data_IF_622633637284
#
_entry.id   IF_622633637284
#
_cell.length_a   1.000
_cell.length_b   1.000
_cell.length_c   1.000
_cell.angle_alpha   90.00
_cell.angle_beta   90.00
_cell.angle_gamma   90.00
#
_symmetry.space_group_name_H-M   'P 1'
#
loop_
_entity.id
_entity.type
_entity.pdbx_description
1 polymer ?
#
# COMPACT_ATOMS: atom_id res chain seq x y z
N UNK A 1 29.86 64.34 -7.28
CA UNK A 1 29.33 62.67 -7.24
C UNK A 1 29.42 61.82 -7.51
N UNK A 2 30.08 60.96 -6.04
CA UNK A 2 30.52 59.42 -6.44
C UNK A 2 29.12 58.64 -6.50
N UNK A 3 29.55 57.34 -7.05
CA UNK A 3 28.84 56.51 -7.51
C UNK A 3 28.56 55.79 -6.50
N UNK A 4 27.15 55.18 -5.79
CA UNK A 4 26.88 54.50 -5.00
C UNK A 4 26.84 52.77 -5.20
N UNK A 5 28.11 52.35 -4.99
CA UNK A 5 28.10 51.24 -5.29
C UNK A 5 26.82 49.98 -4.54
N UNK A 6 26.10 49.42 -5.60
CA UNK A 6 24.92 48.55 -4.82
C UNK A 6 26.07 47.15 -4.12
N UNK A 7 25.28 47.15 -3.09
CA UNK A 7 25.94 45.54 -2.38
C UNK A 7 25.55 44.17 -3.35
N UNK A 8 26.24 43.27 -3.42
CA UNK A 8 25.69 41.98 -3.91
C UNK A 8 24.88 41.38 -3.64
N UNK A 9 23.87 41.28 -3.67
CA UNK A 9 22.67 40.60 -2.94
C UNK A 9 23.16 39.24 -3.77
N UNK A 10 23.50 38.60 -2.05
CA UNK A 10 23.93 37.15 -2.04
C UNK A 10 22.86 36.23 -1.98
N UNK A 11 22.77 35.55 -3.04
CA UNK A 11 21.90 34.98 -3.38
C UNK A 11 22.26 33.55 -2.31
N UNK A 12 22.07 33.30 -1.50
CA UNK A 12 21.92 32.54 -0.71
C UNK A 12 21.15 31.27 -1.24
N UNK A 13 21.09 30.09 -2.40
CA UNK A 13 20.97 29.36 -2.35
C UNK A 13 20.47 28.23 -1.21
N UNK A 14 19.49 28.13 -0.39
CA UNK A 14 19.07 27.61 0.10
C UNK A 14 18.85 26.21 -0.66
N UNK A 15 20.03 24.75 0.15
CA UNK A 15 20.33 23.53 -0.77
C UNK A 15 18.72 22.91 -0.55
N UNK A 16 18.10 22.47 -1.80
CA UNK A 16 16.67 22.21 -1.08
C UNK A 16 16.59 21.10 -0.27
N UNK A 17 16.07 20.83 0.44
CA UNK A 17 15.90 19.76 1.33
C UNK A 17 15.93 17.74 0.64
N UNK A 18 16.76 17.53 0.61
CA UNK A 18 17.00 15.80 0.28
C UNK A 18 16.48 14.75 1.11
N UNK A 19 15.40 13.74 0.90
CA UNK A 19 15.29 12.94 1.42
C UNK A 19 15.56 11.78 0.98
N UNK A 20 16.23 10.56 1.13
CA UNK A 20 16.49 9.33 1.16
C UNK A 20 16.27 7.73 1.55
N UNK A 21 14.92 7.55 0.53
CA UNK A 21 14.06 6.13 0.65
C UNK A 21 14.83 5.23 0.63
N UNK A 22 15.10 4.15 1.35
CA UNK A 22 15.22 2.71 1.64
C UNK A 22 14.31 2.00 1.42
N UNK A 23 14.57 1.33 0.82
CA UNK A 23 14.20 -0.26 0.73
C UNK A 23 14.59 -1.54 0.28
N UNK A 24 14.65 -2.51 0.58
CA UNK A 24 15.08 -3.76 -0.16
C UNK A 24 14.50 -4.55 -0.84
N UNK A 25 13.19 -4.01 -1.43
CA UNK A 25 12.78 -4.72 -2.45
C UNK A 25 12.00 -3.52 -3.49
N UNK A 26 11.65 -3.60 -4.09
CA UNK A 26 10.75 -2.73 -5.33
C UNK A 26 9.92 -1.93 -4.76
N UNK A 27 10.28 -0.52 -4.51
CA UNK A 27 9.44 0.84 -3.98
C UNK A 27 8.04 0.86 -4.31
N UNK A 28 8.13 0.22 -5.74
CA UNK A 28 6.41 0.90 -6.19
C UNK A 28 5.63 -0.26 -5.63
N UNK A 29 5.64 -1.53 -4.94
CA UNK A 29 4.87 -2.83 -4.29
C UNK A 29 3.97 -1.91 -3.29
N UNK A 30 4.74 -0.76 -2.98
CA UNK A 30 3.99 0.06 -1.62
C UNK A 30 3.51 1.30 -1.69
N UNK A 31 2.11 1.74 -2.35
CA UNK A 31 1.51 2.97 -2.33
C UNK A 31 1.93 3.84 -2.06
N UNK A 32 2.24 3.88 -0.18
CA UNK A 32 2.54 4.58 0.49
C UNK A 32 3.94 5.14 0.30
N UNK A 33 5.06 4.96 0.26
CA UNK A 33 6.36 4.71 -0.42
C UNK A 33 5.98 5.69 -1.51
N UNK A 34 5.22 5.55 -2.71
CA UNK A 34 4.91 7.02 -3.84
C UNK A 34 3.96 8.38 -3.01
N UNK A 35 3.14 7.74 -2.61
CA UNK A 35 2.14 8.79 -1.78
C UNK A 35 3.21 9.50 -0.68
N UNK A 36 4.09 9.69 -0.11
CA UNK A 36 4.64 10.07 1.03
C UNK A 36 6.13 11.02 0.38
N UNK A 37 6.60 10.28 -0.80
CA UNK A 37 7.48 10.98 -1.46
C UNK A 37 7.09 11.71 -2.68
N UNK A 38 5.64 12.01 -3.41
CA UNK A 38 5.26 12.93 -4.14
C UNK A 38 4.92 14.09 -3.10
N UNK A 39 4.17 13.88 -2.03
CA UNK A 39 4.21 14.86 -1.25
C UNK A 39 5.46 15.86 -0.56
N UNK A 40 6.30 15.25 -0.30
CA UNK A 40 7.73 15.66 -0.16
C UNK A 40 8.06 16.56 -1.36
N UNK A 41 8.17 15.29 -2.24
CA UNK A 41 8.74 16.08 -3.59
C UNK A 41 7.53 17.38 -4.29
N UNK A 42 6.59 17.41 -4.16
CA UNK A 42 5.74 18.74 -4.52
C UNK A 42 5.71 20.28 -3.28
N UNK A 43 6.29 19.73 -2.00
CA UNK A 43 7.02 20.54 -0.84
C UNK A 43 8.54 21.00 -1.05
N UNK A 44 8.99 20.45 -2.26
CA UNK A 44 9.86 20.90 -2.64
C UNK A 44 11.30 19.96 -1.96
N UNK A 45 11.27 19.05 -2.07
CA UNK A 45 12.22 17.85 -1.67
C UNK A 45 12.89 17.69 -2.62
N UNK A 46 14.22 17.23 -3.19
CA UNK A 46 14.39 16.11 -3.46
C UNK A 46 14.93 14.88 -3.19
N UNK A 47 14.08 14.02 -4.04
CA UNK A 47 13.52 12.70 -3.62
C UNK A 47 14.67 11.36 -4.20
N UNK A 48 15.21 10.68 -3.70
CA UNK A 48 15.71 9.30 -4.35
C UNK A 48 15.46 8.37 -3.21
N UNK A 49 15.32 7.26 -4.17
CA UNK A 49 14.83 5.98 -3.65
C UNK A 49 16.05 5.00 -4.29
N UNK A 50 16.42 4.30 -3.20
CA UNK A 50 17.25 2.92 -3.97
C UNK A 50 16.52 1.57 -3.35
N UNK A 51 16.31 1.05 -4.30
CA UNK A 51 15.46 -0.17 -3.92
C UNK A 51 16.32 -1.09 -4.88
N UNK A 52 15.46 -2.27 -5.05
CA UNK A 52 15.84 -3.65 -5.87
C UNK A 52 14.39 -4.08 -6.82
N UNK A 53 14.55 -4.12 -7.73
CA UNK A 53 14.04 -4.39 -8.96
C UNK A 53 12.67 -5.50 -8.44
N UNK A 54 11.59 -5.85 -8.89
CA UNK A 54 10.67 -6.70 -8.98
C UNK A 54 10.52 -7.48 -9.95
N UNK A 55 9.71 -8.87 -9.77
CA UNK A 55 9.00 -9.32 -11.00
C UNK A 55 7.84 -9.13 -11.62
N UNK A 56 7.63 -8.04 -11.50
CA UNK A 56 6.10 -7.62 -11.87
C UNK A 56 6.25 -6.31 -12.39
N UNK A 57 7.02 -5.36 -12.78
CA UNK A 57 7.50 -4.47 -13.44
C UNK A 57 6.70 -3.59 -12.97
N UNK A 58 6.34 -3.63 -11.66
CA UNK A 58 5.97 -1.82 -11.02
C UNK A 58 6.77 -0.86 -11.04
N UNK A 59 6.00 0.37 -11.39
CA UNK A 59 7.15 1.52 -11.21
C UNK A 59 6.06 2.64 -10.84
N UNK A 60 6.86 3.52 -10.52
CA UNK A 60 6.15 4.71 -10.11
C UNK A 60 5.73 5.39 -11.22
N UNK A 61 4.58 6.42 -11.10
CA UNK A 61 4.32 7.37 -12.12
C UNK A 61 5.08 8.46 -12.07
N UNK A 62 5.96 9.08 -13.00
CA UNK A 62 6.84 9.97 -13.34
C UNK A 62 6.81 11.42 -12.69
N UNK A 63 7.49 11.81 -11.55
CA UNK A 63 7.69 13.07 -11.05
C UNK A 63 9.34 13.88 -11.21
N UNK A 64 9.16 15.05 -11.69
CA UNK A 64 10.61 15.41 -11.74
C UNK A 64 11.51 15.72 -10.15
N UNK A 65 11.10 15.62 -9.47
CA UNK A 65 11.94 15.50 -7.64
C UNK A 65 11.84 14.09 -7.28
N UNK A 66 11.78 12.91 -8.24
CA UNK A 66 11.93 11.89 -7.31
C UNK A 66 12.29 10.88 -8.60
N UNK A 67 13.76 10.18 -7.89
CA UNK A 67 14.54 9.41 -8.38
C UNK A 67 14.48 8.50 -7.94
N UNK A 68 14.17 7.17 -8.95
CA UNK A 68 14.51 5.67 -8.79
C UNK A 68 15.44 5.03 -9.31
N UNK A 69 16.41 4.73 -8.03
CA UNK A 69 17.60 3.86 -8.96
C UNK A 69 17.20 2.37 -8.06
N UNK A 70 17.22 1.28 -8.99
CA UNK A 70 17.02 0.00 -8.18
C UNK A 70 18.92 -0.74 -8.66
N UNK A 71 18.73 -1.87 -7.81
CA UNK A 71 19.45 -3.14 -8.14
C UNK A 71 18.76 -4.05 -8.70
N UNK A 72 19.16 -5.25 -10.21
CA UNK A 72 18.36 -5.97 -10.29
C UNK A 72 17.83 -6.99 -9.12
N UNK A 73 16.92 -7.99 -9.33
CA UNK A 73 16.30 -8.61 -8.40
C UNK A 73 17.23 -10.33 -8.46
N UNK A 74 17.63 -10.33 -7.17
CA UNK A 74 18.42 -11.46 -6.93
C UNK A 74 17.29 -12.55 -6.41
N UNK A 75 17.90 -14.08 -6.87
CA UNK A 75 16.65 -15.44 -6.33
C UNK A 75 17.19 -15.08 -4.76
N UNK A 76 16.57 -16.29 -4.07
CA UNK A 76 16.87 -16.88 -2.39
C UNK A 76 18.45 -17.28 -2.54
N UNK A 77 18.81 -16.57 -1.90
CA UNK A 77 20.41 -17.83 -1.36
C UNK A 77 21.20 -17.04 -1.17
N UNK A 78 22.56 -17.48 -1.52
CA UNK A 78 23.93 -17.10 -0.94
C UNK A 78 24.30 -15.51 -1.61
N UNK A 79 23.78 -15.84 -2.69
CA UNK A 79 23.97 -14.80 -3.51
C UNK A 79 23.21 -13.16 -3.46
N UNK A 80 22.26 -13.74 -2.88
CA UNK A 80 21.14 -12.78 -2.65
C UNK A 80 21.40 -11.94 -1.04
N UNK A 81 22.50 -12.66 -0.40
CA UNK A 81 23.14 -12.11 0.90
C UNK A 81 24.30 -11.21 0.63
N UNK A 82 25.34 -11.64 -0.48
CA UNK A 82 25.76 -10.72 -0.94
C UNK A 82 25.56 -9.82 -1.83
N UNK A 83 24.55 -9.31 -2.11
CA UNK A 83 23.78 -8.36 -3.00
C UNK A 83 23.32 -7.82 -1.57
N UNK A 84 22.78 -7.98 -0.56
CA UNK A 84 22.47 -7.43 0.00
C UNK A 84 23.66 -6.54 1.17
N UNK A 85 24.43 -7.00 1.59
CA UNK A 85 25.65 -6.67 1.84
C UNK A 85 26.11 -5.03 0.60
N UNK A 86 25.98 -5.35 -0.58
CA UNK A 86 26.77 -4.71 -1.50
C UNK A 86 25.31 -3.38 -1.65
N UNK A 87 24.22 -3.62 -1.56
CA UNK A 87 23.45 -2.58 -1.25
C UNK A 87 23.23 -1.74 0.17
N UNK A 88 23.89 -2.53 1.03
CA UNK A 88 23.86 -1.41 2.24
C UNK A 88 25.31 -0.54 2.39
N UNK A 89 26.04 -1.22 1.47
CA UNK A 89 27.96 -0.46 1.08
C UNK A 89 26.88 0.69 0.35
N UNK A 90 26.34 0.85 -0.56
CA UNK A 90 26.09 1.71 -1.98
C UNK A 90 24.82 2.69 -1.34
N UNK A 91 24.08 2.26 -0.24
CA UNK A 91 23.24 3.24 0.70
C UNK A 91 24.04 4.06 1.44
N UNK A 92 24.92 3.77 2.70
CA UNK A 92 26.16 4.12 3.03
C UNK A 92 26.51 5.49 2.48
N UNK A 93 26.99 4.70 1.24
CA UNK A 93 27.76 5.66 -0.05
C UNK A 93 26.93 6.80 -0.19
N UNK A 94 25.84 6.66 -0.91
CA UNK A 94 24.89 7.58 -0.49
C UNK A 94 24.84 8.44 -0.06
N UNK A 95 24.74 8.07 1.66
CA UNK A 95 24.42 8.89 2.21
C UNK A 95 25.85 9.89 2.13
N UNK A 96 27.16 9.39 2.61
CA UNK A 96 28.28 10.50 2.53
C UNK A 96 28.39 11.32 1.31
N UNK A 97 28.15 11.13 0.12
CA UNK A 97 28.02 12.09 -1.27
C UNK A 97 26.96 12.85 -1.14
N UNK A 98 25.23 12.26 -0.96
CA UNK A 98 24.73 13.17 -1.56
C UNK A 98 24.31 13.86 -0.30
N UNK A 99 23.97 13.62 0.56
CA UNK A 99 24.18 14.23 2.55
C UNK A 99 22.33 14.69 2.38
N UNK A 100 21.91 13.52 2.31
CA UNK A 100 20.37 13.97 2.88
C UNK A 100 20.20 14.09 4.45
N UNK A 101 19.21 15.00 4.08
CA UNK A 101 18.89 15.97 5.46
C UNK A 101 17.64 14.88 6.51
N UNK A 102 17.15 13.72 5.63
CA UNK A 102 16.28 12.41 6.67
C UNK A 102 16.81 11.44 5.40
N UNK A 103 16.76 10.54 5.94
CA UNK A 103 16.48 8.86 5.97
C UNK A 103 15.48 8.40 5.92
N UNK A 104 14.71 7.60 5.19
CA UNK A 104 13.16 7.03 5.11
C UNK A 104 13.40 5.25 4.76
N UNK A 105 13.59 4.82 5.83
CA UNK A 105 13.91 3.19 5.65
C UNK A 105 12.58 2.39 5.78
N UNK A 106 12.24 1.56 5.10
CA UNK A 106 11.55 0.68 5.14
C UNK A 106 11.25 -1.17 5.73
N UNK A 107 10.44 -1.58 6.39
CA UNK A 107 10.90 -2.54 6.84
C UNK A 107 12.36 -3.24 7.48
N UNK A 108 11.80 -4.88 7.42
CA UNK A 108 13.04 -5.13 8.61
C UNK A 108 14.32 -5.39 7.45
N UNK A 109 14.72 -5.31 6.32
CA UNK A 109 16.00 -5.34 6.27
C UNK A 109 16.42 -4.18 5.77
N UNK A 110 15.63 -2.94 6.13
CA UNK A 110 16.38 -1.21 6.23
C UNK A 110 16.47 -0.68 7.86
N UNK A 111 16.49 -1.92 8.66
CA UNK A 111 16.56 -1.12 9.93
C UNK A 111 17.86 -1.18 10.42
N UNK A 112 18.97 -2.53 9.84
CA UNK A 112 20.23 -1.84 10.06
C UNK A 112 20.95 -0.60 9.82
N UNK A 113 20.68 -0.54 8.55
CA UNK A 113 20.87 1.17 7.83
C UNK A 113 20.38 1.99 8.64
N UNK A 114 19.11 2.25 8.83
CA UNK A 114 18.48 3.19 9.32
C UNK A 114 19.12 3.63 11.59
N UNK A 115 19.37 1.96 11.57
CA UNK A 115 20.02 1.96 13.01
C UNK A 115 21.33 2.63 12.73
N UNK A 116 22.27 2.16 11.75
CA UNK A 116 23.46 3.33 11.88
C UNK A 116 23.06 4.69 11.56
N UNK A 117 22.33 5.24 10.47
CA UNK A 117 22.13 6.53 10.23
C UNK A 117 21.72 7.27 11.37
N UNK A 118 21.01 6.45 12.68
CA UNK A 118 21.01 7.42 13.57
C UNK A 118 22.10 8.31 15.07
N UNK A 119 23.56 7.29 14.15
CA UNK A 119 24.64 8.16 14.58
C UNK A 119 24.84 9.35 14.03
N UNK A 120 24.69 9.41 12.88
CA UNK A 120 24.94 10.80 12.12
C UNK A 120 24.07 12.49 12.81
N UNK A 121 24.61 13.08 13.57
CA UNK A 121 23.40 14.23 13.92
C UNK A 121 23.06 15.13 13.31
N UNK A 122 23.80 15.17 12.27
CA UNK A 122 22.69 16.24 10.89
C UNK A 122 21.83 14.75 10.08
N UNK A 123 21.29 13.78 10.52
CA UNK A 123 20.48 12.82 9.39
C UNK A 123 19.28 12.78 10.69
N UNK A 124 18.22 12.68 10.01
CA UNK A 124 16.79 12.55 10.17
C UNK A 124 16.56 11.12 10.11
N UNK A 125 16.13 10.28 10.92
CA UNK A 125 15.66 8.88 10.25
C UNK A 125 14.15 8.54 10.84
N UNK A 126 13.84 8.07 9.52
CA UNK A 126 12.14 7.67 10.01
C UNK A 126 12.26 6.37 9.44
N UNK A 127 11.95 5.20 10.77
CA UNK A 127 11.37 3.75 9.87
C UNK A 127 10.31 3.38 9.93
N UNK A 128 9.85 3.27 8.82
CA UNK A 128 8.33 3.07 8.42
C UNK A 128 8.26 1.22 8.53
N UNK A 129 7.54 0.19 9.09
CA UNK A 129 7.18 -1.09 9.15
C UNK A 129 5.84 -1.03 8.44
N UNK A 130 5.98 -1.93 7.36
CA UNK A 130 4.45 -1.35 6.10
C UNK A 130 4.12 -3.24 7.02
N UNK A 131 5.06 -4.36 7.14
CA UNK A 131 4.28 -5.34 7.17
C UNK A 131 5.60 -5.43 8.32
N UNK A 132 4.82 -6.25 9.97
CA UNK A 132 5.34 -6.71 10.69
C UNK A 132 6.20 -8.29 10.54
N UNK A 133 7.73 -8.14 10.43
CA UNK A 133 8.07 -9.46 10.76
C UNK A 133 7.30 -10.46 11.60
N UNK A 134 7.09 -11.52 11.23
CA UNK A 134 6.99 -12.98 12.43
C UNK A 134 8.34 -12.91 13.56
N UNK A 135 8.10 -13.32 14.62
CA UNK A 135 9.43 -14.27 15.09
C UNK A 135 9.85 -14.84 14.57
N UNK A 136 11.66 -15.15 14.13
CA UNK A 136 12.22 -16.44 13.62
C UNK A 136 13.05 -17.12 14.14
N UNK A 137 13.04 -18.03 13.90
CA UNK A 137 14.39 -18.68 15.00
C UNK A 137 15.90 -18.32 14.19
N UNK A 138 15.79 -18.16 12.65
CA UNK A 138 16.78 -17.95 12.13
C UNK A 138 17.46 -16.63 12.39
N UNK A 139 19.29 -16.82 12.80
CA UNK A 139 19.89 -15.92 13.47
C UNK A 139 19.90 -14.90 12.62
N UNK A 140 20.03 -14.21 11.52
CA UNK A 140 19.79 -13.37 10.51
C UNK A 140 18.76 -12.29 11.18
N UNK A 141 17.15 -12.89 11.18
CA UNK A 141 16.24 -12.46 11.39
C UNK A 141 15.93 -11.81 12.93
N UNK A 142 16.72 -12.60 13.76
CA UNK A 142 17.02 -12.17 15.31
C UNK A 142 18.17 -10.76 15.48
N UNK A 143 18.74 -10.98 14.20
CA UNK A 143 19.67 -9.90 14.45
C UNK A 143 19.38 -8.56 13.87
N UNK A 144 18.66 -8.59 12.69
CA UNK A 144 17.24 -7.80 12.08
C UNK A 144 16.70 -7.17 13.04
N UNK A 145 15.46 -8.33 13.80
CA UNK A 145 14.86 -7.71 15.05
C UNK A 145 15.48 -6.88 16.24
N UNK A 146 16.75 -7.25 16.40
CA UNK A 146 17.10 -6.63 17.32
C UNK A 146 17.70 -5.36 17.14
N UNK A 147 18.05 -4.92 15.82
CA UNK A 147 18.07 -3.32 15.14
C UNK A 147 16.68 -2.53 15.51
N UNK A 148 15.73 -2.94 14.84
CA UNK A 148 14.58 -2.85 15.03
C UNK A 148 14.05 -2.19 16.27
N UNK A 149 14.65 -3.16 17.35
CA UNK A 149 14.08 -2.75 18.91
C UNK A 149 15.21 -1.95 19.04
N UNK A 150 15.92 -1.70 18.99
CA UNK A 150 16.93 -0.07 19.04
C UNK A 150 16.60 0.95 18.02
N UNK A 151 15.97 1.18 16.88
CA UNK A 151 15.23 2.22 16.42
C UNK A 151 14.23 2.71 16.93
N UNK A 152 13.03 1.83 17.49
CA UNK A 152 12.26 2.36 18.97
C UNK A 152 12.59 3.21 19.58
N UNK A 153 13.70 3.50 19.96
CA UNK A 153 14.17 4.29 20.81
C UNK A 153 14.81 5.77 20.46
N UNK A 154 15.06 5.47 19.17
CA UNK A 154 16.08 6.62 18.47
C UNK A 154 15.29 7.60 17.00
N UNK A 155 14.14 6.79 16.33
CA UNK A 155 13.95 7.07 15.26
C UNK A 155 12.46 7.41 15.58
N UNK A 156 11.89 8.42 14.72
CA UNK A 156 10.40 8.17 14.30
C UNK A 156 9.46 6.98 13.71
N UNK A 157 9.09 6.54 14.44
CA UNK A 157 8.85 5.21 13.88
C UNK A 157 7.06 5.19 13.59
N UNK A 158 6.99 4.42 12.27
CA UNK A 158 5.96 4.95 11.39
C UNK A 158 5.30 3.05 11.29
N UNK A 159 3.96 2.96 11.86
CA UNK A 159 3.17 2.02 11.68
C UNK A 159 1.44 2.42 10.54
N UNK A 160 1.11 1.33 9.90
CA UNK A 160 0.30 1.39 9.23
C UNK A 160 -1.29 1.08 10.27
N UNK A 161 -0.53 1.11 11.26
CA UNK A 161 -2.27 0.98 12.09
C UNK A 161 -1.76 1.30 13.74
N UNK A 162 -2.43 1.05 14.83
CA UNK A 162 -2.60 1.82 16.03
C UNK A 162 -2.29 0.14 16.82
N UNK A 163 -2.96 -0.88 16.26
CA UNK A 163 -2.56 -1.77 16.98
C UNK A 163 -1.74 -2.62 16.57
N UNK A 164 -0.75 -3.12 15.55
CA UNK A 164 0.48 -3.32 15.28
C UNK A 164 1.57 -2.17 15.75
N UNK A 165 1.43 -0.61 16.11
CA UNK A 165 2.37 0.09 16.42
C UNK A 165 2.47 -0.12 17.90
N UNK A 166 1.14 -0.76 18.81
CA UNK A 166 0.83 -1.63 20.29
C UNK A 166 1.83 -2.29 20.63
N UNK A 167 1.26 -3.51 19.34
CA UNK A 167 1.71 -4.49 19.90
C UNK A 167 3.31 -5.70 19.39
N UNK A 168 3.45 -4.41 18.62
CA UNK A 168 5.03 -4.52 17.99
C UNK A 168 5.90 -3.54 18.88
N UNK A 169 5.46 -2.52 19.43
CA UNK A 169 6.75 -1.28 19.82
C UNK A 169 6.07 -0.69 20.69
N UNK A 170 5.53 -0.91 22.11
CA UNK A 170 4.82 -0.40 23.53
C UNK A 170 5.95 0.65 23.58
N UNK A 171 6.99 0.29 23.89
CA UNK A 171 8.12 1.32 23.94
C UNK A 171 8.75 2.22 23.26
N UNK A 172 7.83 2.39 22.32
CA UNK A 172 8.54 3.43 20.98
C UNK A 172 8.38 5.10 21.58
N UNK A 173 9.30 5.77 21.30
CA UNK A 173 9.26 7.08 21.81
C UNK A 173 8.84 7.96 21.40
N UNK A 174 8.65 7.70 19.68
CA UNK A 174 8.63 8.65 18.72
C UNK A 174 7.55 7.82 17.61
N UNK A 175 6.38 7.44 17.87
CA UNK A 175 5.33 6.88 17.10
C UNK A 175 4.57 7.97 16.05
N UNK A 176 4.44 7.20 15.24
CA UNK A 176 3.31 7.96 14.28
C UNK A 176 2.31 6.70 13.53
N UNK A 177 0.78 7.04 13.39
CA UNK A 177 0.60 5.89 12.58
C UNK A 177 -0.20 6.47 11.45
N UNK A 178 0.11 5.94 10.15
CA UNK A 178 -0.28 6.23 8.42
C UNK A 178 -1.07 5.50 8.15
N UNK A 179 -1.86 5.17 7.79
CA UNK A 179 -3.19 4.38 7.22
C UNK A 179 -2.67 4.37 5.18
N UNK A 180 -2.72 3.81 5.32
CA UNK A 180 -2.60 2.94 3.30
C UNK A 180 -3.76 3.65 2.82
N UNK A 181 -4.12 5.23 3.11
CA UNK A 181 -5.09 5.43 2.12
C UNK A 181 -4.65 5.84 0.96
N UNK A 182 -5.49 6.34 -0.50
CA UNK A 182 -4.96 6.74 -1.56
C UNK A 182 -4.75 8.28 -1.12
N UNK A 183 -4.22 9.58 -1.99
CA UNK A 183 -3.52 10.70 -2.38
C UNK A 183 -5.13 11.37 -2.94
N UNK A 184 -5.04 12.48 -2.15
CA UNK A 184 -6.73 13.19 -2.64
C UNK A 184 -6.62 13.74 -4.44
N UNK A 185 -5.52 13.19 -4.89
CA UNK A 185 -5.54 13.66 -6.37
C UNK A 185 -6.04 12.43 -7.16
N UNK A 186 -5.96 11.15 -6.39
CA UNK A 186 -6.60 9.84 -7.09
C UNK A 186 -7.78 10.07 -6.92
N UNK A 187 -8.22 10.71 -6.27
CA UNK A 187 -9.99 10.80 -5.73
C UNK A 187 -10.56 10.90 -7.15
N UNK A 188 -11.40 10.02 -7.71
CA UNK A 188 -12.66 10.26 -9.07
C UNK A 188 -14.01 10.71 -8.52
N UNK A 189 -14.59 11.17 -9.82
CA UNK A 189 -16.29 10.98 -9.20
C UNK A 189 -16.58 9.81 -9.84
N UNK A 190 -17.71 9.22 -9.18
CA UNK A 190 -18.24 8.10 -9.58
C UNK A 190 -18.65 7.81 -10.63
N UNK A 191 -18.76 7.32 -11.14
CA UNK A 191 -19.13 6.31 -12.96
C UNK A 191 -20.91 6.89 -12.97
N UNK A 192 -21.18 7.37 -13.75
CA UNK A 192 -22.77 7.14 -13.65
C UNK A 192 -22.97 5.53 -13.79
N UNK A 193 -24.06 4.97 -13.11
CA UNK A 193 -24.33 3.67 -13.34
C UNK A 193 -25.36 3.46 -14.50
N UNK A 194 -24.49 2.66 -15.38
CA UNK A 194 -25.85 2.40 -16.44
C UNK A 194 -26.66 1.28 -16.08
N UNK A 195 -27.65 1.66 -16.78
CA UNK A 195 -28.81 0.43 -16.42
C UNK A 195 -28.11 -1.11 -16.19
N UNK A 196 -28.94 -1.15 -15.17
CA UNK A 196 -28.88 -2.63 -13.96
C UNK A 196 -29.03 -3.63 -14.45
N UNK A 197 -28.37 -4.10 -16.02
CA UNK A 197 -28.47 -5.72 -16.31
C UNK A 197 -27.23 -6.38 -15.87
N UNK A 198 -26.26 -5.19 -15.28
CA UNK A 198 -24.67 -5.96 -15.26
C UNK A 198 -23.95 -5.24 -13.65
N UNK A 199 -23.33 -6.11 -13.52
CA UNK A 199 -22.57 -5.60 -11.81
C UNK A 199 -20.75 -6.09 -12.20
N UNK A 200 -20.63 -5.10 -12.34
CA UNK A 200 -18.63 -5.05 -12.51
C UNK A 200 -17.93 -5.40 -11.19
N UNK A 201 -17.23 -6.21 -10.80
CA UNK A 201 -16.99 -6.49 -9.46
C UNK A 201 -15.33 -6.69 -9.55
N UNK A 202 -14.24 -5.89 -9.04
CA UNK A 202 -13.21 -5.61 -8.79
C UNK A 202 -12.50 -6.39 -8.15
N UNK A 203 -11.56 -7.00 -8.10
CA UNK A 203 -10.49 -7.49 -7.15
C UNK A 203 -8.94 -6.77 -7.45
N UNK A 204 -8.20 -6.73 -6.94
CA UNK A 204 -6.86 -5.87 -7.49
C UNK A 204 -5.58 -6.69 -5.75
N UNK A 205 -4.69 -6.32 -5.91
CA UNK A 205 -3.44 -6.77 -5.09
C UNK A 205 -2.93 -8.50 -5.25
N UNK A 206 -2.02 -8.79 -4.14
CA UNK A 206 -1.78 -9.92 -4.30
C UNK A 206 -2.77 -11.35 -4.27
N UNK A 207 -2.66 -11.92 -5.19
CA UNK A 207 -3.54 -12.99 -5.12
C UNK A 207 -3.19 -14.00 -4.69
N UNK A 208 -3.91 -14.53 -3.98
CA UNK A 208 -3.63 -15.71 -2.58
C UNK A 208 -5.26 -16.00 -2.29
N UNK A 209 -5.14 -17.74 -1.67
CA UNK A 209 -6.68 -18.10 -1.69
C UNK A 209 -6.96 -17.83 -0.13
N UNK A 210 -6.44 -16.99 0.44
CA UNK A 210 -6.75 -16.00 1.87
C UNK A 210 -7.41 -15.13 1.70
N UNK A 211 -6.68 -13.84 0.05
CA UNK A 211 -7.57 -12.65 -0.22
C UNK A 211 -8.82 -12.90 -1.26
N UNK A 212 -8.31 -13.84 -2.53
CA UNK A 212 -9.17 -13.78 -3.48
C UNK A 212 -9.17 -15.48 -3.23
N UNK A 213 -10.45 -16.29 -2.40
CA UNK A 213 -10.90 -17.31 -2.53
C UNK A 213 -11.60 -17.83 -3.54
N UNK A 214 -11.85 -18.91 -4.07
CA UNK A 214 -12.35 -19.57 -5.15
C UNK A 214 -13.76 -19.44 -4.85
N UNK A 215 -14.29 -19.67 -3.80
CA UNK A 215 -15.34 -19.22 -3.47
C UNK A 215 -16.42 -18.06 -4.25
N UNK A 216 -15.28 -16.80 -4.39
CA UNK A 216 -15.48 -15.52 -5.12
C UNK A 216 -15.60 -15.95 -6.78
N UNK A 217 -15.28 -17.09 -7.25
CA UNK A 217 -15.34 -17.37 -8.75
C UNK A 217 -16.82 -18.58 -8.43
N UNK A 218 -17.05 -19.00 -7.77
CA UNK A 218 -17.83 -20.30 -7.34
C UNK A 218 -19.38 -19.64 -7.13
N UNK A 219 -19.35 -18.42 -6.48
CA UNK A 219 -20.26 -17.47 -6.26
C UNK A 219 -21.09 -16.59 -7.26
N UNK A 220 -20.04 -17.04 -8.49
CA UNK A 220 -20.81 -15.94 -10.21
C UNK A 220 -21.39 -17.08 -10.59
N UNK A 221 -21.08 -18.45 -10.30
CA UNK A 221 -22.12 -19.71 -11.04
C UNK A 221 -23.39 -19.60 -10.47
N UNK A 222 -23.87 -18.97 -8.90
CA UNK A 222 -25.03 -18.54 -8.20
C UNK A 222 -25.95 -16.96 -8.79
N UNK A 223 -25.24 -16.67 -9.47
CA UNK A 223 -25.75 -15.49 -10.29
C UNK A 223 -25.97 -15.26 -11.54
N UNK A 224 -26.99 -13.87 -11.83
CA UNK A 224 -27.39 -14.06 -13.56
C UNK A 224 -26.07 -14.12 -14.35
N UNK A 225 -25.91 -13.65 -15.47
CA UNK A 225 -24.50 -13.77 -16.42
C UNK A 225 -24.40 -11.93 -16.52
N UNK A 226 -25.12 -10.95 -16.04
CA UNK A 226 -24.68 -9.79 -16.46
C UNK A 226 -23.35 -9.57 -15.16
N UNK A 227 -23.36 -10.60 -13.78
CA UNK A 227 -22.16 -10.56 -13.09
C UNK A 227 -21.12 -10.72 -13.42
N UNK A 228 -19.66 -9.90 -13.47
CA UNK A 228 -18.31 -10.00 -14.07
C UNK A 228 -17.56 -9.41 -12.94
N UNK A 229 -16.45 -10.54 -12.76
CA UNK A 229 -14.99 -10.30 -12.03
C UNK A 229 -14.27 -9.66 -12.88
N UNK A 230 -13.59 -8.82 -12.61
CA UNK A 230 -11.60 -8.30 -13.12
C UNK A 230 -11.08 -8.75 -12.09
N UNK A 231 -10.05 -9.05 -12.10
CA UNK A 231 -8.83 -9.44 -10.68
C UNK A 231 -7.69 -9.31 -11.75
N UNK A 232 -6.91 -8.05 -11.02
CA UNK A 232 -5.70 -7.65 -11.85
C UNK A 232 -5.07 -7.33 -10.30
N UNK A 233 -3.60 -7.77 -10.52
CA UNK A 233 -2.40 -7.70 -9.89
C UNK A 233 -1.56 -9.40 -9.85
N UNK A 234 -0.78 -9.70 -9.13
CA UNK A 234 0.04 -11.12 -9.11
C UNK A 234 0.17 -12.13 -8.02
N UNK A 235 0.12 -12.95 -8.31
CA UNK A 235 0.44 -14.26 -7.80
C UNK A 235 1.97 -14.16 -7.16
N UNK A 236 2.00 -14.74 -5.22
CA UNK A 236 3.15 -14.41 -4.74
C UNK A 236 4.05 -15.61 -4.80
N UNK A 237 5.21 -16.21 -4.16
CA UNK A 237 5.85 -17.43 -4.54
C UNK A 237 5.00 -18.44 -4.04
N UNK A 238 4.47 -18.27 -2.82
CA UNK A 238 3.54 -19.27 -2.49
C UNK A 238 2.12 -19.72 -2.93
N UNK A 239 1.85 -18.99 -3.84
CA UNK A 239 0.38 -19.04 -4.60
C UNK A 239 0.52 -19.19 -6.00
N UNK A 240 1.88 -19.48 -6.70
CA UNK A 240 1.77 -19.59 -8.17
C UNK A 240 1.03 -20.60 -9.26
N UNK A 241 0.34 -20.35 -9.84
CA UNK A 241 -1.03 -21.27 -10.32
C UNK A 241 -1.68 -21.31 -9.84
N UNK A 242 -2.24 -20.22 -9.22
CA UNK A 242 -3.60 -20.15 -8.16
C UNK A 242 -4.62 -18.92 -9.25
N UNK A 243 -4.00 -18.17 -10.40
CA UNK A 243 -5.40 -17.82 -11.24
C UNK A 243 -5.32 -18.89 -12.26
N UNK A 244 -4.56 -19.73 -12.52
CA UNK A 244 -5.08 -20.83 -13.49
C UNK A 244 -6.21 -21.93 -12.79
N UNK A 245 -5.86 -21.86 -11.70
CA UNK A 245 -7.10 -22.77 -10.93
C UNK A 245 -8.74 -21.62 -11.02
N UNK A 246 -8.44 -20.16 -10.58
CA UNK A 246 -9.47 -19.97 -10.54
C UNK A 246 -9.84 -19.98 -12.16
N UNK A 247 -9.46 -19.75 -13.32
CA UNK A 247 -9.50 -19.52 -14.49
C UNK A 247 -10.54 -21.00 -14.96
N UNK A 248 -9.82 -22.16 -14.14
CA UNK A 248 -10.52 -23.46 -14.32
C UNK A 248 -11.64 -23.76 -13.80
N UNK A 249 -12.00 -23.17 -12.79
CA UNK A 249 -13.38 -23.19 -12.36
C UNK A 249 -13.87 -22.35 -12.93
N UNK A 250 -13.74 -21.42 -13.42
CA UNK A 250 -14.83 -20.95 -13.90
C UNK A 250 -14.89 -21.46 -15.17
N UNK A 251 -13.85 -22.18 -16.21
CA UNK A 251 -14.40 -22.48 -17.54
C UNK A 251 -15.21 -23.74 -17.58
N UNK A 252 -14.96 -24.59 -15.93
CA UNK A 252 -15.79 -25.91 -15.87
C UNK A 252 -17.26 -25.86 -15.52
N UNK A 253 -17.65 -24.70 -15.48
CA UNK A 253 -18.62 -24.47 -15.04
C UNK A 253 -19.47 -23.34 -16.14
N UNK A 254 -18.92 -23.50 -17.42
CA UNK A 254 -19.13 -22.32 -18.38
C UNK A 254 -19.11 -21.15 -17.94
N UNK A 255 -17.97 -20.90 -17.15
CA UNK A 255 -18.62 -18.85 -16.62
C UNK A 255 -16.98 -18.33 -16.97
N UNK A 256 -16.06 -18.95 -17.61
CA UNK A 256 -15.06 -18.42 -17.97
C UNK A 256 -15.19 -16.63 -18.62
N UNK A 257 -16.07 -16.51 -19.24
CA UNK A 257 -16.68 -15.19 -19.93
C UNK A 257 -17.03 -14.44 -19.02
N UNK A 258 -17.58 -14.99 -17.67
CA UNK A 258 -17.25 -14.00 -16.77
C UNK A 258 -16.27 -13.91 -15.62
N UNK A 259 -14.76 -14.11 -15.89
CA UNK A 259 -13.67 -14.02 -15.19
C UNK A 259 -12.74 -13.23 -16.00
N UNK A 260 -12.27 -12.39 -15.59
CA UNK A 260 -11.32 -11.65 -16.19
C UNK A 260 -10.01 -11.64 -15.36
N UNK A 261 -9.06 -11.88 -15.72
CA UNK A 261 -7.82 -12.12 -15.50
C UNK A 261 -6.47 -10.77 -16.03
N UNK A 262 -6.35 -9.85 -15.55
CA UNK A 262 -5.86 -8.25 -16.20
C UNK A 262 -4.38 -7.99 -16.19
N UNK A 263 -3.97 -9.60 -14.89
CA UNK A 263 -1.84 -9.48 -14.92
C UNK A 263 -2.11 -8.20 -13.86
N UNK A 264 -0.56 -8.16 -13.71
CA UNK A 264 0.05 -6.84 -13.10
C UNK A 264 0.04 -5.99 -13.91
N UNK A 265 -0.40 -5.16 -13.00
CA UNK A 265 -0.71 -3.34 -13.80
C UNK A 265 0.15 -2.37 -13.28
N UNK A 266 1.18 -1.88 -14.04
CA UNK A 266 2.89 -1.43 -13.49
C UNK A 266 2.95 -0.31 -12.86
N UNK A 267 1.71 0.62 -13.36
CA UNK A 267 1.09 1.83 -12.78
C UNK A 267 -0.19 2.17 -12.15
N UNK A 268 0.09 2.64 -10.70
CA UNK A 268 -0.92 2.93 -9.97
C UNK A 268 -1.90 3.75 -10.51
N UNK A 269 -2.18 4.72 -11.38
CA UNK A 269 -2.47 5.51 -12.24
C UNK A 269 -3.67 4.09 -13.35
N UNK A 270 -2.67 3.35 -13.60
CA UNK A 270 -3.79 2.26 -14.51
C UNK A 270 -4.61 1.13 -13.74
N UNK A 271 -3.98 0.84 -12.21
CA UNK A 271 -4.74 0.22 -11.79
C UNK A 271 -5.94 0.81 -10.90
N UNK A 272 -5.81 1.98 -10.48
CA UNK A 272 -6.94 2.92 -10.46
C UNK A 272 -7.70 3.37 -11.34
N UNK A 273 -7.57 3.19 -12.63
CA UNK A 273 -8.20 3.32 -13.83
C UNK A 273 -8.95 1.93 -14.45
N UNK A 274 -8.82 1.08 -14.20
CA UNK A 274 -9.02 -0.40 -14.53
C UNK A 274 -10.66 -0.50 -13.03
N UNK A 275 -9.91 0.06 -11.62
CA UNK A 275 -10.76 -0.13 -10.56
C UNK A 275 -12.12 0.93 -11.17
N UNK A 276 -11.87 1.91 -11.90
CA UNK A 276 -12.86 3.09 -11.83
C UNK A 276 -14.28 2.40 -12.94
N UNK A 277 -13.63 1.35 -13.83
CA UNK A 277 -14.81 0.24 -14.41
C UNK A 277 -15.63 -0.86 -13.95
N UNK A 278 -15.23 -0.26 -12.40
CA UNK A 278 -16.49 -1.67 -12.08
C UNK A 278 -17.43 -0.88 -10.39
N UNK A 279 -18.34 -1.78 -10.40
CA UNK A 279 -19.21 -1.21 -9.19
C UNK A 279 -19.14 -1.03 -7.94
N UNK A 280 -18.64 -2.48 -7.88
CA UNK A 280 -18.18 -3.20 -6.17
C UNK A 280 -16.66 -3.76 -6.25
N UNK A 281 -15.94 -3.38 -5.14
CA UNK A 281 -14.88 -3.71 -4.68
C UNK A 281 -15.04 -4.74 -4.05
N UNK A 282 -13.63 -5.67 -3.88
CA UNK A 282 -13.98 -7.11 -3.13
C UNK A 282 -12.51 -6.58 -2.43
N UNK A 283 -12.60 -6.70 -0.77
CA UNK A 283 -11.69 -6.68 0.08
C UNK A 283 -11.96 -7.90 1.24
N UNK A 284 -11.42 -8.71 0.69
CA UNK A 284 -11.17 -10.10 1.63
C UNK A 284 -10.46 -9.94 2.80
N UNK A 285 -10.38 -10.84 3.97
CA UNK A 285 -9.12 -10.94 4.97
C UNK A 285 -9.34 -12.26 5.84
N UNK A 286 -8.60 -13.30 5.88
CA UNK A 286 -8.79 -14.20 6.77
C UNK A 286 -10.02 -13.60 8.10
N UNK A 287 -11.38 -14.65 8.02
CA UNK A 287 -11.85 -14.70 9.15
C UNK A 287 -11.13 -14.79 10.47
N UNK A 288 -10.05 -15.50 10.44
CA UNK A 288 -9.13 -16.60 11.24
C UNK A 288 -7.72 -15.67 11.14
N UNK A 289 -7.04 -15.14 12.13
CA UNK A 289 -5.61 -14.73 12.14
C UNK A 289 -4.65 -15.84 11.99
N UNK A 290 -4.87 -16.61 13.02
CA UNK A 290 -4.48 -17.89 13.32
C UNK A 290 -2.99 -17.39 14.01
N UNK A 291 -2.80 -15.87 14.65
CA UNK A 291 -1.93 -15.58 15.42
C UNK A 291 -0.84 -14.51 14.36
N UNK A 292 -0.95 -14.20 13.37
CA UNK A 292 -0.57 -13.41 12.14
C UNK A 292 -0.59 -12.22 12.75
N UNK A 293 0.00 -11.54 12.99
CA UNK A 293 0.35 -9.82 13.67
C UNK A 293 -0.50 -9.23 12.64
N UNK A 294 0.16 -8.87 11.00
CA UNK A 294 -0.30 -8.27 10.06
C UNK A 294 -1.71 -8.84 10.30
N UNK A 295 -2.37 -10.22 9.69
CA UNK A 295 -3.64 -10.43 9.43
C UNK A 295 -4.83 -9.94 11.00
N UNK A 296 -4.49 -10.23 11.94
CA UNK A 296 -5.62 -9.66 12.98
C UNK A 296 -5.47 -8.08 12.83
N UNK A 297 -4.70 -7.25 12.71
CA UNK A 297 -4.36 -5.52 12.30
C UNK A 297 -4.86 -5.14 11.11
N UNK A 298 -5.38 -5.17 10.38
CA UNK A 298 -5.39 -4.93 8.83
C UNK A 298 -6.14 -3.69 9.08
N UNK A 299 -6.83 -3.27 9.79
CA UNK A 299 -7.63 -1.78 9.92
C UNK A 299 -6.28 -0.66 9.54
N UNK A 300 -6.70 0.34 8.14
CA UNK A 300 -6.10 0.93 8.40
C UNK A 300 -4.88 0.58 7.36
N UNK A 301 -3.97 -0.55 7.58
CA UNK A 301 -3.34 -1.55 6.55
C UNK A 301 -3.22 -1.59 5.14
N UNK A 302 -4.60 -2.14 4.83
CA UNK A 302 -5.09 -2.51 3.20
C UNK A 302 -5.40 -0.96 3.00
N UNK A 303 -4.27 -0.78 1.56
CA UNK A 303 -5.04 -0.26 0.49
C UNK A 303 -6.36 -0.35 0.08
N UNK A 304 -7.11 -1.70 -0.48
CA UNK A 304 -7.88 -2.28 -0.88
C UNK A 304 -9.21 -1.66 -0.86
N UNK A 305 -9.64 -1.55 0.41
CA UNK A 305 -10.91 -0.80 0.48
C UNK A 305 -10.58 0.75 0.28
N UNK A 306 -9.85 1.27 0.53
CA UNK A 306 -9.78 2.81 0.34
C UNK A 306 -9.75 3.41 -0.87
N UNK A 307 -8.94 2.45 -2.01
CA UNK A 307 -8.49 2.48 -3.04
C UNK A 307 -10.26 2.16 -3.94
N UNK A 308 -10.71 1.16 -3.55
CA UNK A 308 -12.49 1.28 -4.04
C UNK A 308 -13.00 2.62 -3.93
N UNK A 309 -12.95 2.84 -2.87
CA UNK A 309 -13.90 4.21 -2.01
C UNK A 309 -13.65 5.41 -2.95
N UNK A 310 -11.92 5.36 -3.01
CA UNK A 310 -11.29 6.47 -3.81
C UNK A 310 -11.97 6.59 -5.33
N UNK A 311 -12.38 5.40 -6.04
CA UNK A 311 -12.77 5.57 -7.49
C UNK A 311 -14.55 5.52 -6.93
N UNK A 312 -15.10 5.62 -6.20
CA UNK A 312 -16.41 5.41 -6.19
C UNK A 312 -17.39 3.90 -6.27
N UNK A 313 -16.66 3.01 -6.06
CA UNK A 313 -17.04 1.77 -5.72
C UNK A 313 -18.05 1.92 -4.26
N UNK A 314 -18.85 0.77 -4.11
CA UNK A 314 -18.89 0.67 -3.10
C UNK A 314 -17.97 -1.04 -2.52
N UNK A 315 -18.12 -1.49 -1.07
CA UNK A 315 -17.53 -2.29 -0.71
C UNK A 315 -17.62 -3.88 -0.59
N UNK A 316 -17.26 -4.73 -1.04
CA UNK A 316 -17.87 -6.28 -0.21
C UNK A 316 -16.76 -7.10 0.48
N UNK A 317 -16.87 -6.72 1.76
CA UNK A 317 -15.63 -7.45 2.77
C UNK A 317 -15.94 -8.39 3.29
N UNK A 318 -14.76 -9.04 4.00
CA UNK A 318 -14.73 -10.02 5.58
C UNK A 318 -16.00 -9.48 6.10
N UNK A 319 -17.10 -10.38 6.61
CA UNK A 319 -17.55 -10.59 8.11
C UNK A 319 -16.36 -10.37 9.60
N UNK A 320 -16.02 -10.00 9.25
CA UNK A 320 -14.86 -9.93 10.66
C UNK A 320 -15.61 -8.34 10.86
N UNK A 321 -15.26 -8.53 12.61
CA UNK A 321 -15.89 -7.36 13.53
C UNK A 321 -15.39 -6.40 13.07
N UNK A 322 -14.27 -5.91 12.93
CA UNK A 322 -13.70 -4.85 12.43
C UNK A 322 -14.03 -3.73 11.48
N UNK A 323 -13.76 -4.84 10.61
CA UNK A 323 -14.18 -4.26 8.79
C UNK A 323 -15.35 -4.20 8.87
N UNK A 324 -16.37 -5.13 9.32
CA UNK A 324 -17.98 -5.12 9.68
C UNK A 324 -18.41 -3.73 9.91
N UNK A 325 -17.75 -3.26 11.01
CA UNK A 325 -18.24 -1.85 11.62
C UNK A 325 -17.38 -0.57 11.16
N UNK A 326 -15.93 -0.53 10.82
CA UNK A 326 -15.77 0.28 9.56
C UNK A 326 -16.12 0.67 8.21
N UNK A 327 -16.51 -0.54 7.75
CA UNK A 327 -17.25 -0.45 6.42
C UNK A 327 -18.53 -0.99 5.97
N UNK A 328 -19.15 -1.72 6.40
CA UNK A 328 -20.18 -2.02 6.20
C UNK A 328 -21.63 -1.41 7.22
N UNK A 329 -21.03 -1.52 8.57
CA UNK A 329 -22.30 -1.06 9.22
C UNK A 329 -22.09 0.96 9.00
N UNK A 330 -20.95 1.28 8.19
CA UNK A 330 -20.79 2.87 8.28
C UNK A 330 -21.76 3.22 6.70
N UNK A 331 -22.09 2.23 6.27
CA UNK A 331 -22.85 2.90 5.05
C UNK A 331 -21.91 2.79 3.84
N UNK A 332 -20.61 2.09 3.53
CA UNK A 332 -19.83 1.99 2.70
C UNK A 332 -19.60 0.75 1.70
N UNK A 333 -20.29 -0.40 2.03
CA UNK A 333 -20.67 -1.14 0.94
C UNK A 333 -21.46 -2.85 2.50
N UNK A 334 -20.94 -3.79 2.03
CA UNK A 334 -21.80 -5.22 2.66
C UNK A 334 -20.22 -6.02 3.28
N UNK A 335 -21.37 -7.26 3.92
CA UNK A 335 -20.12 -7.62 4.66
C UNK A 335 -20.58 -9.21 4.11
N UNK A 336 -19.54 -10.26 4.09
CA UNK A 336 -20.53 -11.65 4.04
C UNK A 336 -19.24 -12.93 4.25
N UNK A 337 -19.91 -14.11 4.41
CA UNK A 337 -18.68 -15.10 4.94
C UNK A 337 -18.38 -15.10 3.24
N UNK A 338 -17.02 -14.82 3.43
CA UNK A 338 -15.97 -15.40 2.24
C UNK A 338 -15.86 -16.69 1.90
N UNK A 339 -15.85 -17.84 2.49
CA UNK A 339 -15.74 -18.94 2.68
C UNK A 339 -17.00 -19.56 1.94
N UNK A 340 -17.69 -18.86 2.09
CA UNK A 340 -19.37 -19.35 1.19
C UNK A 340 -19.93 -18.72 0.35
N UNK A 341 -19.77 -19.24 -0.82
CA UNK A 341 -20.11 -18.77 -2.53
C UNK A 341 -22.02 -18.24 -2.07
N UNK A 342 -22.87 -18.96 -1.70
CA UNK A 342 -24.09 -18.68 -1.34
C UNK A 342 -23.90 -17.11 -0.61
N UNK A 343 -23.41 -16.65 0.49
CA UNK A 343 -23.03 -15.73 1.24
C UNK A 343 -22.76 -14.36 0.33
N UNK A 344 -21.96 -14.63 -1.08
CA UNK A 344 -20.97 -13.86 -1.82
C UNK A 344 -21.96 -13.23 -2.68
N UNK A 345 -22.50 -14.21 -3.23
CA UNK A 345 -23.94 -14.23 -4.04
C UNK A 345 -24.58 -13.56 -3.56
N UNK A 346 -25.26 -14.01 -2.28
CA UNK A 346 -26.62 -13.15 -1.85
C UNK A 346 -26.12 -11.58 -1.76
N UNK A 347 -24.86 -11.15 -1.09
CA UNK A 347 -24.64 -10.18 -0.73
C UNK A 347 -24.35 -9.01 -2.56
N UNK A 348 -23.92 -10.32 -3.72
CA UNK A 348 -23.88 -9.30 -5.08
C UNK A 348 -24.97 -9.36 -5.24
N UNK A 349 -26.13 -9.84 -5.35
CA UNK A 349 -27.35 -9.81 -5.64
C UNK A 349 -28.05 -8.91 -5.12
N UNK A 350 -28.03 -8.59 -3.69
CA UNK A 350 -28.46 -7.34 -3.24
C UNK A 350 -27.88 -6.23 -3.74
N UNK A 351 -26.73 -6.12 -4.60
CA UNK A 351 -26.31 -4.89 -4.99
C UNK A 351 -26.72 -4.29 -6.11
N UNK A 352 -27.14 -5.50 -6.87
CA UNK A 352 -28.12 -5.82 -8.22
C UNK A 352 -29.75 -4.92 -7.55
N UNK A 353 -29.97 -5.52 -7.16
CA UNK A 353 -31.67 -5.33 -6.60
C UNK A 353 -31.54 -3.91 -6.20
N UNK A 354 -30.35 -3.32 -5.35
CA UNK A 354 -30.82 -1.83 -4.95
C UNK A 354 -29.30 -1.15 -5.60
N UNK A 355 -29.72 -0.90 -6.68
CA UNK A 355 -28.55 -0.04 -7.29
C UNK A 355 -28.50 1.35 -6.87
N UNK A 356 -29.46 2.21 -6.34
CA UNK A 356 -29.21 3.52 -5.36
C UNK A 356 -28.60 3.65 -4.43
N UNK A 357 -28.76 2.43 -3.53
CA UNK A 357 -28.19 1.98 -2.34
C UNK A 357 -26.55 1.67 -2.99
N UNK A 358 -26.11 0.99 -3.38
CA UNK A 358 -25.26 0.73 -4.32
C UNK A 358 -24.15 2.22 -4.79
N UNK A 359 -24.82 3.07 -5.14
CA UNK A 359 -24.61 4.52 -5.98
C UNK A 359 -23.91 5.09 -4.78
N UNK A 360 -25.03 5.44 -3.26
CA UNK A 360 -24.84 5.76 -1.94
C UNK A 360 -23.77 5.87 -1.52
N UNK A 361 -23.60 3.99 -1.35
CA UNK A 361 -22.31 3.57 -1.06
C UNK A 361 -21.07 4.21 -1.49
N UNK A 362 -20.81 4.02 -2.53
CA UNK A 362 -19.56 4.50 -3.12
C UNK A 362 -19.26 6.01 -3.00
N UNK A 363 -20.80 6.48 -3.13
CA UNK A 363 -20.43 8.24 -2.39
C UNK A 363 -19.64 8.44 -1.16
N UNK A 364 -20.55 8.13 -0.67
CA UNK A 364 -20.25 8.10 0.87
C UNK A 364 -18.57 7.63 1.27
N UNK A 365 -18.67 6.58 0.38
CA UNK A 365 -16.80 5.96 0.57
C UNK A 365 -16.02 7.24 -0.06
N UNK A 366 -16.31 7.62 -1.32
CA UNK A 366 -15.53 8.71 -1.74
C UNK A 366 -15.23 9.76 -1.21
N UNK A 367 -16.57 10.50 -0.69
CA UNK A 367 -16.48 11.67 0.26
C UNK A 367 -15.58 11.55 1.31
N UNK A 368 -15.86 10.17 2.18
CA UNK A 368 -14.88 9.95 3.48
C UNK A 368 -13.50 9.69 3.06
N UNK A 369 -13.05 9.58 1.93
CA UNK A 369 -11.79 9.49 1.71
C UNK A 369 -11.29 10.92 1.22
N UNK A 370 -11.85 11.62 0.57
CA UNK A 370 -11.51 13.44 0.81
C UNK A 370 -11.37 13.86 1.76
N UNK A 371 -12.05 13.38 2.86
CA UNK A 371 -12.34 14.18 4.46
C UNK A 371 -11.59 13.97 4.78
N UNK A 372 -11.26 12.19 5.34
CA UNK A 372 -10.22 11.92 6.44
C UNK A 372 -9.46 10.80 5.71
N UNK A 373 -9.45 9.49 5.02
CA UNK A 373 -9.05 9.10 4.52
C UNK A 373 -8.08 8.89 3.45
N UNK A 374 -7.57 9.94 3.43
CA UNK A 374 -6.60 10.34 1.91
C UNK A 374 -4.79 10.26 2.85
N UNK A 375 -3.82 10.15 2.09
CA UNK A 375 -2.88 9.84 2.27
C UNK A 375 -2.06 11.40 3.13
N UNK A 376 -2.13 12.86 2.78
CA UNK A 376 -1.76 13.80 2.67
C UNK A 376 -2.53 14.43 4.27
N UNK A 377 -3.29 13.94 4.68
CA UNK A 377 -4.30 13.86 6.25
C UNK A 377 -3.17 12.98 7.12
N UNK A 378 -2.92 11.69 6.42
CA UNK A 378 -2.44 10.91 7.33
C UNK A 378 -0.60 11.18 7.47
N UNK A 379 -0.61 11.52 6.82
CA UNK A 379 0.89 12.15 6.49
C UNK A 379 1.30 13.54 7.27
N UNK A 380 0.49 13.87 7.58
CA UNK A 380 0.71 15.25 8.06
C UNK A 380 1.60 15.40 9.91
N UNK A 381 1.69 14.20 10.36
CA UNK A 381 2.01 14.02 11.83
C UNK A 381 3.79 13.86 11.27
N UNK A 382 4.31 13.49 10.42
CA UNK A 382 5.35 13.15 10.06
C UNK A 382 5.82 14.31 9.09
N UNK A 383 5.15 15.34 8.47
CA UNK A 383 5.35 16.53 7.90
C UNK A 383 6.22 17.44 8.99
N UNK A 384 4.58 17.29 10.09
CA UNK A 384 4.81 18.25 11.50
C UNK A 384 6.44 17.91 12.33
N UNK A 385 6.87 16.35 12.09
CA UNK A 385 8.29 15.76 12.67
C UNK A 385 9.38 16.34 11.69
N UNK A 386 9.05 16.29 10.03
CA UNK A 386 9.69 17.01 9.40
C UNK A 386 9.82 18.52 9.55
N UNK A 387 9.53 19.27 9.84
CA UNK A 387 9.23 20.71 10.03
C UNK A 387 9.90 21.13 11.91
N UNK A 388 10.22 20.08 12.99
CA UNK A 388 10.71 20.47 13.62
C UNK A 388 12.12 20.79 13.65
N UNK A 389 12.57 22.10 13.84
CA UNK A 389 13.95 22.42 13.25
C UNK A 389 14.93 21.07 14.54
#
# INVERSE_FOLDING_TARGET
MLPVFGAPSTNIRTLEPRILYVQYANPAELPPLEHSSRILADKGWDVLFLGIDGTEGLTFDPHPRIRLKRMEYCKPGFLQKLQYLQYCAWVLWTIAIWRPRCLYASDTFGAPLAWVATFFPSLRVIYHEHDSAPPSAEPLMKLLAAFRGRLYKKALCVWPNEGRAELVAPQCVQRAVVWNCPARAEVREARPVEAVAKLNVFYHGSIVPTRLPATVVEALLLLPDGVRLTVAGYETVSSRGYVDKLRDIARQAGAEHRFKYAGAVPRRTDLLALCRQADVGIAFMPLTDRGDINASNMTGASNKPFDYLSQGLALLVSNRPDWKTMFADAGFGLSCNQDDPASIASALRWFMDHPDDLRGMGERGRQRILHDWNYETQFQPILEWLNKS
#
